data_IF_201373490106
#
_entry.id   IF_201373490106
#
_cell.length_a   1.000
_cell.length_b   1.000
_cell.length_c   1.000
_cell.angle_alpha   90.00
_cell.angle_beta   90.00
_cell.angle_gamma   90.00
#
_symmetry.space_group_name_H-M   'P 1'
#
loop_
_entity.id
_entity.type
_entity.pdbx_description
1 polymer ?
#
# COMPACT_ATOMS: atom_id res chain seq x y z
N UNK A 1 22.72 4.37 1.90
CA UNK A 1 23.00 4.34 3.46
C UNK A 1 23.87 2.77 3.93
N UNK A 2 24.48 2.98 4.86
CA UNK A 2 25.55 1.73 5.09
C UNK A 2 24.43 1.08 6.33
N UNK A 3 23.64 -0.24 5.70
CA UNK A 3 23.45 -1.35 6.78
C UNK A 3 23.98 -2.25 6.75
N UNK A 4 24.57 -2.52 8.18
CA UNK A 4 25.55 -3.53 8.78
C UNK A 4 24.79 -4.91 8.63
N UNK A 5 24.55 -6.06 8.63
CA UNK A 5 24.10 -7.12 8.94
C UNK A 5 24.59 -8.68 9.41
N UNK A 6 24.10 -8.70 10.81
CA UNK A 6 25.42 -10.14 11.88
C UNK A 6 24.51 -10.81 11.78
N UNK A 7 24.70 -12.23 11.24
CA UNK A 7 24.12 -13.47 11.75
C UNK A 7 23.83 -13.96 12.99
N UNK A 8 22.66 -14.04 13.25
CA UNK A 8 22.73 -14.03 15.20
C UNK A 8 22.42 -16.10 15.71
N UNK A 9 21.81 -16.44 14.37
CA UNK A 9 21.05 -17.79 14.33
C UNK A 9 20.96 -18.38 12.87
N UNK A 10 21.37 -19.58 12.83
CA UNK A 10 21.15 -20.42 11.41
C UNK A 10 20.61 -21.74 12.14
N UNK A 11 19.50 -22.22 11.71
CA UNK A 11 18.65 -22.87 11.61
C UNK A 11 18.62 -23.93 9.98
N UNK A 12 18.61 -25.65 10.53
CA UNK A 12 18.51 -26.49 9.24
C UNK A 12 16.81 -26.62 9.14
N UNK A 13 16.37 -25.91 7.36
CA UNK A 13 15.48 -26.97 7.73
C UNK A 13 15.04 -28.35 6.61
N UNK A 14 14.53 -29.53 7.22
CA UNK A 14 13.82 -30.48 6.58
C UNK A 14 15.40 -31.71 6.49
N UNK A 15 14.75 -32.92 7.38
CA UNK A 15 15.13 -34.01 7.16
C UNK A 15 15.39 -34.40 8.53
N UNK A 16 14.43 -34.86 8.94
CA UNK A 16 14.30 -36.22 9.93
C UNK A 16 15.03 -36.91 10.25
N UNK A 17 16.17 -37.15 11.25
CA UNK A 17 17.24 -38.17 11.41
C UNK A 17 18.65 -37.96 11.27
N UNK A 18 19.04 -38.56 12.42
CA UNK A 18 20.80 -38.41 12.33
C UNK A 18 21.79 -38.35 11.41
N UNK A 19 21.39 -38.59 10.13
CA UNK A 19 22.02 -38.47 8.75
C UNK A 19 21.51 -38.02 7.73
N UNK A 20 19.79 -37.37 8.08
CA UNK A 20 19.61 -36.14 7.20
C UNK A 20 20.52 -35.12 7.06
N UNK A 21 21.59 -35.38 6.16
CA UNK A 21 22.09 -34.43 5.62
C UNK A 21 21.39 -33.60 5.10
N UNK A 22 20.88 -33.05 6.32
CA UNK A 22 21.35 -31.71 5.32
C UNK A 22 19.97 -30.86 5.12
N UNK A 23 19.19 -30.45 5.50
CA UNK A 23 17.96 -29.96 4.79
C UNK A 23 18.49 -29.13 3.54
N UNK A 24 18.42 -28.57 2.04
CA UNK A 24 18.63 -28.42 1.12
C UNK A 24 18.31 -26.78 1.17
N UNK A 25 17.98 -26.18 2.66
CA UNK A 25 17.33 -25.07 3.25
C UNK A 25 17.80 -24.83 4.61
N UNK A 26 17.96 -23.55 4.18
CA UNK A 26 18.89 -22.73 5.91
C UNK A 26 17.77 -21.98 6.02
N UNK A 27 17.44 -21.49 7.50
CA UNK A 27 16.91 -19.76 7.87
C UNK A 27 18.26 -19.57 8.33
N UNK A 28 18.52 -18.42 7.79
CA UNK A 28 19.48 -17.51 8.52
C UNK A 28 18.64 -16.13 8.92
N UNK A 29 19.02 -15.95 10.61
CA UNK A 29 18.42 -14.92 11.26
C UNK A 29 19.63 -13.88 11.38
N UNK A 30 19.16 -12.85 10.78
CA UNK A 30 20.11 -11.28 11.32
C UNK A 30 19.94 -10.55 12.22
N UNK A 31 20.46 -9.79 12.68
CA UNK A 31 20.49 -8.38 13.49
C UNK A 31 20.72 -7.20 12.18
N UNK A 32 20.36 -6.49 12.28
CA UNK A 32 20.43 -5.12 11.54
C UNK A 32 21.12 -3.93 12.17
N UNK A 33 22.15 -3.23 12.00
CA UNK A 33 22.42 -1.79 12.62
C UNK A 33 22.06 -0.44 11.49
N UNK A 34 21.80 0.32 11.82
CA UNK A 34 21.55 2.03 10.51
C UNK A 34 20.17 1.77 10.59
N UNK A 35 19.61 2.83 9.66
CA UNK A 35 18.85 2.93 9.53
C UNK A 35 18.38 2.50 7.75
N UNK A 36 17.75 1.74 7.45
CA UNK A 36 17.44 1.60 5.77
C UNK A 36 16.63 2.66 5.22
N UNK A 37 17.21 2.79 4.17
CA UNK A 37 16.49 3.30 3.30
C UNK A 37 15.51 2.77 1.98
N UNK A 38 15.45 1.60 2.19
CA UNK A 38 14.83 0.74 1.07
C UNK A 38 15.59 0.44 -0.41
N UNK A 39 16.84 0.91 -0.23
CA UNK A 39 17.95 0.24 -1.21
C UNK A 39 18.96 -0.37 -1.15
N UNK A 40 18.53 -0.88 -0.18
CA UNK A 40 19.50 -2.18 0.25
C UNK A 40 19.57 -3.42 -0.29
N UNK A 41 20.48 -4.10 -0.53
CA UNK A 41 20.85 -5.50 -1.41
C UNK A 41 21.10 -6.28 0.04
N UNK A 42 20.84 -7.56 0.35
CA UNK A 42 21.55 -8.13 1.08
C UNK A 42 22.28 -9.48 0.19
N UNK A 43 23.15 -9.76 0.03
CA UNK A 43 23.49 -10.34 -0.40
C UNK A 43 24.79 -11.43 0.23
N UNK A 44 23.92 -12.43 0.13
CA UNK A 44 24.42 -14.01 0.92
C UNK A 44 25.86 -14.63 0.19
N UNK A 45 27.04 -14.79 0.98
CA UNK A 45 28.06 -15.58 0.02
C UNK A 45 28.69 -16.49 0.74
N UNK A 46 28.80 -17.44 1.00
CA UNK A 46 29.12 -18.70 1.40
C UNK A 46 31.38 -18.48 1.57
N UNK A 47 31.43 -18.42 2.72
CA UNK A 47 33.01 -18.17 3.29
C UNK A 47 33.54 -19.98 2.21
N UNK A 48 34.70 -19.81 1.88
CA UNK A 48 35.57 -20.48 1.65
C UNK A 48 35.84 -21.78 2.88
N UNK A 49 35.58 -22.79 2.65
CA UNK A 49 35.68 -23.93 3.60
C UNK A 49 35.03 -23.61 4.56
N UNK A 50 33.45 -23.27 4.49
CA UNK A 50 32.57 -22.75 5.79
C UNK A 50 31.65 -24.17 5.68
N UNK A 51 31.15 -24.41 4.34
CA UNK A 51 30.53 -25.36 4.77
C UNK A 51 30.39 -26.14 3.67
N UNK A 52 30.34 -27.85 4.08
CA UNK A 52 30.98 -29.20 3.54
C UNK A 52 29.38 -29.87 2.93
N UNK A 53 29.86 -30.54 2.21
CA UNK A 53 28.92 -31.59 2.01
C UNK A 53 28.86 -32.90 2.62
N UNK A 54 27.88 -34.12 2.46
CA UNK A 54 28.51 -35.12 3.49
C UNK A 54 29.82 -36.48 3.44
N UNK A 55 30.34 -35.69 2.01
CA UNK A 55 31.54 -36.34 1.70
C UNK A 55 32.31 -35.54 2.33
N UNK A 56 32.36 -34.80 2.98
CA UNK A 56 33.63 -33.51 3.57
C UNK A 56 33.87 -32.85 2.13
N UNK A 57 33.18 -32.17 1.18
CA UNK A 57 33.79 -31.18 -0.10
C UNK A 57 33.23 -30.30 0.55
N UNK A 58 33.69 -29.40 0.42
CA UNK A 58 33.66 -27.46 0.93
C UNK A 58 32.99 -27.37 -0.19
N UNK A 59 31.91 -27.01 -0.22
CA UNK A 59 30.58 -25.67 -1.24
C UNK A 59 31.41 -24.99 -1.68
N UNK A 60 31.10 -24.98 -3.24
CA UNK A 60 31.82 -24.02 -4.08
C UNK A 60 31.53 -22.80 -3.43
N UNK A 61 32.31 -21.27 -3.63
CA UNK A 61 31.84 -19.94 -2.96
C UNK A 61 31.07 -19.58 -4.60
N UNK A 62 31.49 -19.79 -5.00
CA UNK A 62 30.28 -19.60 -6.32
C UNK A 62 28.79 -20.00 -6.30
N UNK A 63 29.02 -20.28 -5.49
CA UNK A 63 27.07 -21.34 -5.52
C UNK A 63 26.09 -19.72 -5.56
N UNK A 64 25.19 -19.98 -5.98
CA UNK A 64 24.39 -18.75 -5.97
C UNK A 64 24.17 -18.07 -4.74
N UNK A 65 24.06 -16.39 -4.88
CA UNK A 65 24.09 -15.97 -4.21
C UNK A 65 22.25 -15.36 -3.97
N UNK A 66 22.11 -15.77 -2.70
CA UNK A 66 20.98 -14.86 -2.55
C UNK A 66 20.62 -13.66 -2.61
N UNK A 67 19.60 -12.79 -3.44
CA UNK A 67 19.82 -11.84 -2.64
C UNK A 67 18.26 -11.67 -2.32
N UNK A 68 18.06 -10.60 -1.27
CA UNK A 68 17.02 -10.25 -0.57
C UNK A 68 17.13 -8.76 -0.53
N UNK A 69 16.05 -8.65 -1.07
CA UNK A 69 15.81 -6.69 -0.77
C UNK A 69 15.29 -6.73 0.26
N UNK A 70 16.39 -5.71 1.30
CA UNK A 70 15.59 -5.05 2.70
C UNK A 70 14.75 -3.89 2.33
N UNK A 71 13.44 -4.37 2.58
CA UNK A 71 12.20 -3.30 3.29
C UNK A 71 12.08 -2.66 3.95
N UNK A 72 12.33 -1.18 4.23
CA UNK A 72 11.91 -0.77 5.25
C UNK A 72 10.55 -1.32 5.84
N UNK A 73 10.19 -1.81 6.87
CA UNK A 73 10.05 -2.23 7.79
C UNK A 73 8.69 -1.25 8.37
N UNK A 74 8.56 -0.04 8.41
CA UNK A 74 8.19 1.47 9.16
C UNK A 74 6.99 1.71 8.16
N UNK A 75 5.99 2.04 8.26
CA UNK A 75 5.20 2.25 7.59
C UNK A 75 5.33 3.67 7.79
N UNK A 76 6.18 4.04 7.12
CA UNK A 76 6.11 5.53 7.05
C UNK A 76 5.02 6.57 6.18
N UNK A 77 3.87 7.52 7.02
CA UNK A 77 3.53 8.62 6.02
C UNK A 77 4.06 9.37 5.23
N UNK A 78 4.34 9.10 3.78
CA UNK A 78 4.50 9.92 2.87
C UNK A 78 4.26 10.86 2.44
N UNK A 79 3.09 11.43 2.83
CA UNK A 79 2.53 12.36 2.45
C UNK A 79 0.76 12.45 3.59
N UNK A 80 0.40 13.57 3.77
CA UNK A 80 -1.14 13.44 3.99
C UNK A 80 -1.59 14.84 3.69
N UNK A 81 -2.92 14.97 3.55
CA UNK A 81 -4.12 15.92 3.48
C UNK A 81 -5.14 15.96 4.63
N UNK A 82 -5.98 16.98 5.22
CA UNK A 82 -6.93 16.87 5.98
C UNK A 82 -8.05 17.17 4.44
N UNK A 83 -8.80 16.15 4.51
CA UNK A 83 -9.82 16.41 3.62
C UNK A 83 -10.80 17.42 3.86
N UNK A 84 -11.48 17.00 5.21
CA UNK A 84 -12.14 18.21 5.93
C UNK A 84 -11.82 18.22 7.40
N UNK A 85 -12.08 19.77 8.29
CA UNK A 85 -11.55 20.34 9.26
C UNK A 85 -12.55 20.29 10.09
N UNK A 86 -13.94 19.97 9.55
CA UNK A 86 -14.83 19.73 10.79
C UNK A 86 -15.73 18.17 11.14
N UNK A 87 -16.03 17.25 9.89
CA UNK A 87 -16.50 15.94 10.17
C UNK A 87 -16.35 15.40 8.00
N UNK A 88 -15.32 14.36 8.69
CA UNK A 88 -14.76 13.09 7.51
C UNK A 88 -14.91 11.79 8.13
N UNK A 89 -16.38 11.08 7.09
CA UNK A 89 -16.79 9.78 7.85
C UNK A 89 -16.82 9.06 6.80
N UNK A 90 -16.92 7.46 6.44
CA UNK A 90 -17.07 7.06 5.52
C UNK A 90 -16.92 6.92 4.42
N UNK A 91 -15.20 7.10 4.11
CA UNK A 91 -14.63 7.68 3.12
C UNK A 91 -14.47 6.66 2.29
N UNK A 92 -14.81 6.74 0.33
CA UNK A 92 -14.28 5.53 -0.66
C UNK A 92 -13.52 6.40 -1.24
N UNK A 93 -12.49 6.56 -1.81
CA UNK A 93 -11.57 6.30 -2.94
C UNK A 93 -12.12 6.00 -4.56
N UNK A 94 -11.62 6.34 -5.18
CA UNK A 94 -11.41 6.15 -6.35
C UNK A 94 -10.54 6.67 -7.72
N UNK A 95 -9.66 6.15 -8.24
CA UNK A 95 -9.12 6.65 -8.97
C UNK A 95 -9.90 7.32 -10.38
N UNK A 96 -9.66 8.32 -10.80
CA UNK A 96 -10.39 9.31 -12.15
C UNK A 96 -9.34 8.96 -13.12
N UNK A 97 -8.30 9.77 -13.31
CA UNK A 97 -7.94 10.10 -14.72
C UNK A 97 -6.03 10.27 -13.90
N UNK A 98 -4.59 9.47 -14.69
CA UNK A 98 -3.35 10.02 -14.33
C UNK A 98 -3.16 10.26 -12.36
N UNK A 99 -2.72 11.41 -12.20
CA UNK A 99 -2.73 11.60 -11.13
C UNK A 99 -3.73 12.18 -10.05
N UNK A 100 -4.79 12.06 -10.68
CA UNK A 100 -6.10 12.39 -10.33
C UNK A 100 -7.10 11.39 -9.36
N UNK A 101 -7.92 11.69 -8.49
CA UNK A 101 -8.32 10.75 -7.55
C UNK A 101 -10.10 11.56 -7.12
N UNK A 102 -10.48 10.76 -6.91
CA UNK A 102 -12.42 11.35 -6.55
C UNK A 102 -12.59 10.50 -5.29
N UNK A 103 -13.57 11.18 -4.30
CA UNK A 103 -13.67 10.99 -3.00
C UNK A 103 -14.97 10.57 -2.15
N UNK A 104 -15.85 10.10 -2.17
CA UNK A 104 -17.03 10.04 -1.83
C UNK A 104 -17.07 10.03 -0.10
N UNK A 105 -17.99 11.00 0.99
CA UNK A 105 -17.59 10.80 2.29
C UNK A 105 -18.89 11.59 2.53
N UNK A 106 -19.21 11.25 3.54
CA UNK A 106 -19.86 11.88 4.49
C UNK A 106 -19.17 13.28 5.34
N UNK A 107 -19.00 14.24 5.36
CA UNK A 107 -18.85 15.63 5.56
C UNK A 107 -19.60 16.45 7.16
N UNK A 108 -19.29 17.55 6.83
CA UNK A 108 -20.18 18.44 8.06
C UNK A 108 -21.79 18.34 8.20
N UNK A 109 -22.35 18.08 9.13
CA UNK A 109 -23.94 17.83 9.09
C UNK A 109 -24.23 16.46 8.79
N UNK A 110 -23.20 15.55 8.73
CA UNK A 110 -23.25 14.42 8.03
C UNK A 110 -23.79 14.69 6.93
N UNK A 111 -23.75 15.80 5.88
CA UNK A 111 -23.98 15.72 4.80
C UNK A 111 -23.31 14.62 3.52
N UNK A 112 -24.14 14.38 2.47
CA UNK A 112 -22.86 13.98 1.65
C UNK A 112 -22.17 14.94 0.58
N UNK A 113 -20.65 14.66 0.67
CA UNK A 113 -19.97 15.55 -0.62
C UNK A 113 -19.24 14.12 -1.35
N UNK A 114 -18.42 14.76 -2.49
CA UNK A 114 -17.69 14.42 -3.17
C UNK A 114 -16.60 15.18 -3.73
N UNK A 115 -15.10 15.16 -3.47
CA UNK A 115 -13.88 15.72 -3.46
C UNK A 115 -13.26 14.89 -4.25
N UNK A 116 -12.80 15.96 -5.42
CA UNK A 116 -11.66 15.32 -6.18
C UNK A 116 -10.34 16.40 -5.87
N UNK A 117 -9.00 15.08 -5.87
CA UNK A 117 -7.75 15.71 -5.27
C UNK A 117 -6.85 15.07 -6.03
N UNK A 118 -5.46 15.77 -6.33
CA UNK A 118 -4.27 15.51 -7.50
C UNK A 118 -3.45 14.47 -6.21
N UNK A 119 -2.82 13.96 -6.56
CA UNK A 119 -1.57 13.26 -5.42
C UNK A 119 -0.47 12.75 -6.55
N UNK A 120 0.76 13.69 -6.07
CA UNK A 120 2.14 13.56 -6.52
C UNK A 120 2.44 12.15 -6.95
N UNK A 121 3.28 11.51 -8.09
CA UNK A 121 3.85 10.26 -8.09
C UNK A 121 4.75 9.87 -7.44
N UNK A 122 5.45 10.61 -6.21
CA UNK A 122 5.78 10.11 -5.30
C UNK A 122 5.37 10.00 -3.80
N UNK A 123 3.67 10.36 -3.73
CA UNK A 123 2.86 10.45 -2.42
C UNK A 123 3.13 11.37 -1.72
N UNK A 124 4.17 12.75 -2.03
CA UNK A 124 3.86 13.44 -0.92
C UNK A 124 3.40 14.68 -0.85
N UNK A 125 2.68 14.87 -2.09
CA UNK A 125 1.78 15.97 -2.06
C UNK A 125 0.40 15.44 -2.40
N UNK A 126 -0.51 16.01 -1.59
CA UNK A 126 -1.93 16.13 -2.02
C UNK A 126 -2.55 17.26 -1.93
N UNK A 127 -3.47 17.47 -2.95
CA UNK A 127 -4.21 18.73 -3.10
C UNK A 127 -5.25 18.49 -3.29
N UNK A 128 -6.54 19.36 -2.68
CA UNK A 128 -7.94 19.30 -3.37
C UNK A 128 -8.02 20.46 -4.94
N UNK A 129 -8.73 19.83 -5.27
CA UNK A 129 -9.06 20.34 -6.59
C UNK A 129 -10.35 20.55 -6.49
N UNK A 130 -11.53 19.77 -6.07
CA UNK A 130 -12.61 20.40 -6.46
C UNK A 130 -13.49 19.59 -5.12
N UNK A 131 -14.58 20.58 -5.05
CA UNK A 131 -15.68 19.45 -3.97
C UNK A 131 -16.94 19.79 -4.17
N UNK A 132 -17.75 19.37 -4.06
CA UNK A 132 -19.66 19.03 -4.25
C UNK A 132 -20.38 18.73 -3.01
N UNK A 133 -21.10 19.33 -2.99
CA UNK A 133 -22.50 18.14 -1.91
C UNK A 133 -23.41 17.85 -2.57
N UNK A 134 -23.11 16.25 -2.87
CA UNK A 134 -23.98 15.65 -3.39
C UNK A 134 -25.76 15.33 -2.75
N UNK A 135 -25.59 15.65 -1.42
CA UNK A 135 -26.63 14.95 -0.61
C UNK A 135 -26.47 16.26 0.85
N UNK A 136 -27.64 16.89 0.79
CA UNK A 136 -27.85 18.01 1.57
C UNK A 136 -28.42 17.25 3.17
N UNK A 137 -28.42 16.19 3.79
CA UNK A 137 -29.39 15.74 4.52
C UNK A 137 -27.80 14.53 5.02
N UNK A 138 -28.48 13.95 5.84
CA UNK A 138 -28.05 12.75 6.09
C UNK A 138 -27.45 11.57 5.25
N UNK A 139 -26.16 11.04 5.04
CA UNK A 139 -25.36 10.65 3.79
C UNK A 139 -24.07 9.77 4.52
N UNK A 140 -24.37 8.62 4.35
CA UNK A 140 -23.67 7.61 5.44
C UNK A 140 -23.25 6.50 4.54
N UNK A 141 -22.07 5.64 4.95
CA UNK A 141 -21.79 4.10 4.22
C UNK A 141 -21.63 4.24 2.69
N UNK A 142 -21.04 5.38 2.45
CA UNK A 142 -20.34 5.61 1.19
C UNK A 142 -19.60 4.82 0.21
N UNK A 143 -20.02 3.95 -0.66
CA UNK A 143 -18.95 3.36 -1.80
C UNK A 143 -19.21 4.31 -3.08
N UNK A 144 -17.83 4.34 -3.72
CA UNK A 144 -17.59 4.96 -5.23
C UNK A 144 -16.71 3.75 -5.89
N UNK A 145 -17.49 3.71 -7.10
CA UNK A 145 -16.71 2.99 -8.09
C UNK A 145 -16.61 3.92 -9.35
N UNK A 146 -15.88 3.14 -10.02
CA UNK A 146 -15.86 3.86 -11.75
C UNK A 146 -16.66 2.77 -12.61
N UNK A 147 -17.67 3.96 -13.64
CA UNK A 147 -18.26 2.96 -14.33
C UNK A 147 -17.91 2.81 -15.60
N UNK A 148 -17.33 4.11 -16.36
CA UNK A 148 -16.71 3.91 -17.44
C UNK A 148 -15.24 5.31 -17.33
N UNK A 149 -14.77 5.73 -18.28
CA UNK A 149 -14.06 6.57 -18.75
C UNK A 149 -14.04 8.28 -17.91
N UNK A 150 -15.05 8.33 -17.45
CA UNK A 150 -15.60 9.28 -16.91
C UNK A 150 -16.90 9.71 -15.28
N UNK A 151 -17.62 8.58 -15.84
CA UNK A 151 -18.80 8.39 -15.41
C UNK A 151 -18.78 7.59 -13.72
N UNK A 152 -19.17 7.93 -12.38
CA UNK A 152 -19.08 7.25 -11.52
C UNK A 152 -20.24 6.96 -10.90
N UNK A 153 -20.30 5.94 -10.35
CA UNK A 153 -21.39 5.24 -9.16
C UNK A 153 -21.25 5.68 -7.75
N UNK A 154 -22.01 6.62 -7.36
CA UNK A 154 -22.03 7.07 -5.26
C UNK A 154 -23.60 6.08 -4.91
N UNK A 155 -22.85 4.99 -3.96
CA UNK A 155 -24.03 4.76 -3.37
C UNK A 155 -24.18 5.22 -1.95
N UNK A 156 -24.94 5.16 -1.54
CA UNK A 156 -24.93 5.79 0.24
C UNK A 156 -26.25 5.85 0.75
N UNK A 157 -26.31 5.68 2.36
CA UNK A 157 -27.81 5.41 2.58
C UNK A 157 -27.63 6.85 3.34
N UNK A 158 -29.16 7.26 3.50
CA UNK A 158 -29.74 8.30 3.53
C UNK A 158 -30.20 8.38 5.53
N UNK A 159 -30.51 9.45 5.74
CA UNK A 159 -31.25 9.74 7.69
C UNK A 159 -32.66 8.59 7.56
N UNK A 160 -33.15 8.60 6.64
CA UNK A 160 -34.64 7.52 6.54
C UNK A 160 -33.64 5.45 6.67
N UNK A 161 -32.77 5.56 6.04
CA UNK A 161 -32.12 4.29 6.08
C UNK A 161 -32.30 3.89 4.52
N UNK A 162 -32.93 4.72 3.62
CA UNK A 162 -32.86 4.61 2.54
C UNK A 162 -31.47 4.32 1.33
N UNK A 163 -31.33 3.47 0.95
CA UNK A 163 -30.44 2.78 0.22
C UNK A 163 -30.34 3.89 -1.34
N UNK A 164 -29.85 4.70 -1.63
CA UNK A 164 -29.21 5.62 -2.73
C UNK A 164 -28.10 5.65 -3.71
N UNK A 165 -28.59 5.56 -5.28
CA UNK A 165 -27.69 5.52 -5.85
C UNK A 165 -27.30 6.62 -7.13
N UNK A 166 -26.57 7.11 -6.81
CA UNK A 166 -26.50 8.45 -7.77
C UNK A 166 -25.08 8.52 -8.72
N UNK A 167 -25.25 8.49 -10.49
CA UNK A 167 -24.18 8.99 -11.07
C UNK A 167 -23.62 10.07 -11.22
N UNK A 168 -22.03 10.16 -11.57
CA UNK A 168 -21.50 11.79 -11.62
C UNK A 168 -20.51 11.48 -12.83
N UNK A 169 -20.29 12.91 -13.73
CA UNK A 169 -19.92 13.18 -14.04
C UNK A 169 -18.35 13.70 -13.66
N UNK A 170 -17.18 12.96 -13.92
CA UNK A 170 -16.20 14.00 -13.98
C UNK A 170 -15.13 14.02 -14.49
N UNK A 171 -14.91 15.10 -14.59
CA UNK A 171 -13.20 15.41 -15.77
C UNK A 171 -12.08 14.72 -15.78
N UNK A 172 -12.02 14.63 -16.57
CA UNK A 172 -9.83 14.05 -15.95
C UNK A 172 -9.33 14.84 -15.27
N UNK A 173 -9.44 15.62 -15.18
CA UNK A 173 -8.55 16.78 -14.26
C UNK A 173 -8.79 17.10 -12.77
N UNK A 174 -10.38 16.88 -12.63
CA UNK A 174 -10.65 16.64 -11.26
C UNK A 174 -11.27 18.06 -11.35
N UNK A 175 -11.81 18.86 -12.04
CA UNK A 175 -11.85 20.26 -11.78
C UNK A 175 -13.71 20.78 -12.17
N UNK A 176 -14.11 19.40 -12.93
CA UNK A 176 -15.65 19.14 -12.95
C UNK A 176 -16.23 18.31 -12.08
N UNK A 177 -17.35 18.26 -11.41
CA UNK A 177 -18.17 17.36 -10.96
C UNK A 177 -19.52 17.41 -11.70
N UNK A 178 -20.46 16.62 -12.06
CA UNK A 178 -22.12 17.08 -12.18
C UNK A 178 -22.24 15.87 -11.83
N UNK A 179 -23.57 15.97 -11.66
CA UNK A 179 -24.32 14.77 -11.07
C UNK A 179 -25.37 14.62 -12.56
N UNK A 180 -25.59 13.07 -12.85
CA UNK A 180 -26.28 12.38 -14.24
C UNK A 180 -27.18 12.16 -13.80
N UNK A 181 -27.34 11.41 -12.64
CA UNK A 181 -28.44 10.61 -12.21
C UNK A 181 -28.49 10.40 -10.85
N UNK A 182 -29.88 9.98 -10.48
CA UNK A 182 -30.20 9.23 -9.42
C UNK A 182 -31.09 8.52 -9.03
#
# INVERSE_FOLDING_TARGET
ATVNATPTNVTGFGGYGKNTALGSKYKIYFSFSGTPDGNEKLTLSVKANSIYDVNLNPVATSQPKGKADLFKSKLLSVGSMEYNTSEGRDASVVHVENDVYAMAYSGPSQDGHIQTFKMSKDGKTIQKIKEIEHNTNFADMHEMIRHNENIFLVVFRDGNNDGWLKTFAISADGSTITQVAK
#
